data_IF_555286721827
#
_entry.id   IF_555286721827
#
_cell.length_a   1.000
_cell.length_b   1.000
_cell.length_c   1.000
_cell.angle_alpha   90.00
_cell.angle_beta   90.00
_cell.angle_gamma   90.00
#
_symmetry.space_group_name_H-M   'P 1'
#
loop_
_entity.id
_entity.type
_entity.pdbx_description
1 polymer ?
#
# COMPACT_ATOMS: atom_id res chain seq x y z
N UNK A 1 -3.49 -17.74 -13.40
CA UNK A 1 -2.73 -18.70 -13.82
C UNK A 1 -3.09 -18.94 -15.25
N UNK A 2 -3.85 -20.13 -15.34
CA UNK A 2 -4.59 -20.39 -16.66
C UNK A 2 -4.81 -19.18 -17.88
N UNK A 3 -5.51 -18.18 -17.37
CA UNK A 3 -5.79 -17.43 -18.55
C UNK A 3 -4.77 -16.23 -18.91
N UNK A 4 -3.49 -16.16 -17.78
CA UNK A 4 -2.35 -15.44 -18.57
C UNK A 4 -1.66 -16.79 -19.55
N UNK A 5 -1.91 -17.76 -19.31
CA UNK A 5 -1.21 -19.10 -19.83
C UNK A 5 -1.44 -19.06 -21.26
N UNK A 6 -2.84 -19.13 -21.60
CA UNK A 6 -3.51 -18.92 -22.39
C UNK A 6 -3.57 -17.70 -23.29
N UNK A 7 -3.70 -16.33 -23.09
CA UNK A 7 -3.56 -15.24 -24.07
C UNK A 7 -1.75 -15.00 -24.05
N UNK A 8 -0.87 -15.79 -23.33
CA UNK A 8 0.39 -15.55 -24.37
C UNK A 8 0.41 -16.45 -24.89
N UNK A 9 -0.02 -17.98 -25.33
CA UNK A 9 0.06 -18.86 -25.97
C UNK A 9 -0.68 -18.00 -27.56
N UNK A 10 -1.65 -17.71 -27.07
CA UNK A 10 -2.97 -17.30 -28.03
C UNK A 10 -2.16 -16.32 -29.48
N UNK A 11 -1.18 -15.44 -28.82
CA UNK A 11 -0.45 -14.55 -29.24
C UNK A 11 1.29 -14.79 -29.80
N UNK A 12 1.33 -16.08 -29.17
CA UNK A 12 2.72 -16.79 -29.66
C UNK A 12 3.88 -15.90 -28.89
N UNK A 13 3.35 -15.48 -27.55
CA UNK A 13 4.74 -14.89 -26.81
C UNK A 13 5.59 -15.43 -26.38
N UNK A 14 7.08 -15.13 -26.49
CA UNK A 14 8.27 -16.02 -25.95
C UNK A 14 8.34 -15.97 -23.98
N UNK A 15 7.83 -14.54 -23.93
CA UNK A 15 7.76 -13.95 -22.59
C UNK A 15 6.62 -13.20 -21.98
N UNK A 16 6.41 -13.23 -20.97
CA UNK A 16 5.45 -12.50 -20.34
C UNK A 16 6.27 -11.51 -19.26
N UNK A 17 6.14 -10.13 -19.11
CA UNK A 17 6.46 -9.37 -18.19
C UNK A 17 5.52 -8.89 -16.87
N UNK A 18 6.09 -9.05 -15.93
CA UNK A 18 5.21 -8.41 -14.87
C UNK A 18 5.16 -7.66 -13.92
N UNK A 19 5.13 -6.72 -12.92
CA UNK A 19 5.73 -6.53 -11.86
C UNK A 19 5.73 -7.15 -10.77
N UNK A 20 6.56 -7.64 -10.06
CA UNK A 20 6.88 -8.19 -8.91
C UNK A 20 5.57 -7.41 -7.87
N UNK A 21 4.75 -8.50 -7.32
CA UNK A 21 4.02 -8.72 -6.17
C UNK A 21 4.35 -9.36 -4.81
N UNK A 22 4.28 -8.47 -3.90
CA UNK A 22 4.91 -9.40 -2.39
C UNK A 22 3.98 -9.66 -1.38
N UNK A 23 2.81 -9.57 -1.43
CA UNK A 23 1.57 -10.17 -0.61
C UNK A 23 1.73 -11.68 -0.50
N UNK A 24 2.20 -12.86 0.09
CA UNK A 24 1.81 -13.78 0.34
C UNK A 24 0.64 -14.40 -0.86
N UNK A 25 -0.39 -14.22 -0.59
CA UNK A 25 -1.34 -14.40 -2.07
C UNK A 25 -1.37 -14.68 -3.42
N UNK A 26 -0.99 -13.03 -3.63
CA UNK A 26 0.44 -12.98 -5.07
C UNK A 26 1.61 -13.43 -5.45
N UNK A 27 2.15 -13.61 -4.50
CA UNK A 27 3.71 -14.24 -4.33
C UNK A 27 3.63 -16.03 -4.94
N UNK A 28 2.31 -16.99 -4.83
CA UNK A 28 1.48 -18.00 -4.55
C UNK A 28 1.01 -17.67 -6.30
N UNK A 29 0.41 -16.76 -6.36
CA UNK A 29 -0.46 -16.47 -7.73
C UNK A 29 0.46 -16.55 -8.85
N UNK A 30 2.14 -15.62 -8.50
CA UNK A 30 2.74 -15.53 -9.32
C UNK A 30 3.43 -16.98 -10.09
N UNK A 31 3.72 -17.68 -8.67
CA UNK A 31 4.48 -19.10 -9.09
C UNK A 31 3.55 -19.70 -10.14
N UNK A 32 2.28 -19.89 -9.56
CA UNK A 32 1.19 -21.14 -10.47
C UNK A 32 1.46 -20.31 -11.75
N UNK A 33 1.28 -18.88 -11.69
CA UNK A 33 1.61 -18.34 -13.37
C UNK A 33 2.81 -18.62 -14.13
N UNK A 34 3.87 -18.57 -13.50
CA UNK A 34 5.14 -19.72 -13.69
C UNK A 34 5.61 -20.47 -14.53
N UNK A 35 4.56 -21.57 -13.74
CA UNK A 35 4.47 -22.76 -14.17
C UNK A 35 3.92 -23.07 -15.05
N UNK A 36 2.64 -22.68 -15.35
CA UNK A 36 1.74 -23.06 -16.11
C UNK A 36 2.24 -21.92 -17.67
N UNK A 37 3.03 -21.03 -17.35
CA UNK A 37 3.83 -20.18 -18.60
C UNK A 37 4.82 -21.33 -18.94
N UNK A 38 5.48 -21.89 -18.44
CA UNK A 38 6.81 -22.90 -18.51
C UNK A 38 6.29 -23.97 -19.27
N UNK A 39 5.21 -24.45 -18.76
CA UNK A 39 4.74 -26.04 -19.33
C UNK A 39 4.67 -25.72 -21.38
N UNK A 40 4.10 -24.30 -21.66
CA UNK A 40 4.23 -23.75 -22.75
C UNK A 40 5.45 -23.20 -23.42
N UNK A 41 6.48 -23.09 -22.38
CA UNK A 41 7.57 -22.87 -22.81
C UNK A 41 8.25 -21.25 -23.51
N UNK A 42 7.11 -20.53 -22.23
CA UNK A 42 7.14 -19.32 -22.04
C UNK A 42 7.52 -18.69 -20.86
N UNK A 43 8.40 -17.92 -20.85
CA UNK A 43 9.48 -17.36 -19.93
C UNK A 43 8.16 -16.16 -18.90
N UNK A 44 7.99 -16.09 -17.55
CA UNK A 44 7.87 -15.26 -16.97
C UNK A 44 9.04 -14.21 -16.15
N UNK A 45 8.87 -13.14 -17.02
CA UNK A 45 9.94 -11.89 -16.46
C UNK A 45 9.29 -10.91 -15.19
N UNK A 46 9.64 -11.09 -14.16
CA UNK A 46 9.39 -10.30 -12.70
C UNK A 46 10.16 -9.39 -12.66
N UNK A 47 9.98 -7.79 -12.97
CA UNK A 47 10.65 -6.56 -12.68
C UNK A 47 10.20 -6.28 -11.32
N UNK A 48 11.38 -5.93 -10.71
CA UNK A 48 11.13 -4.98 -9.69
C UNK A 48 10.05 -3.71 -9.95
N UNK A 49 9.08 -3.77 -9.28
CA UNK A 49 7.63 -3.21 -9.38
C UNK A 49 7.53 -2.03 -8.93
N UNK A 50 6.59 -1.68 -7.50
CA UNK A 50 6.38 -0.39 -7.05
C UNK A 50 7.51 -0.13 -5.60
N UNK A 51 8.70 -1.18 -5.58
CA UNK A 51 9.34 -0.86 -4.41
C UNK A 51 10.43 0.36 -4.86
N UNK A 52 11.45 0.86 -4.22
CA UNK A 52 12.05 1.70 -4.11
C UNK A 52 13.51 0.98 -4.69
N UNK A 53 13.90 -0.21 -3.56
CA UNK A 53 15.03 -1.01 -3.81
C UNK A 53 14.54 -2.61 -4.00
N UNK A 54 15.13 -3.14 -4.27
CA UNK A 54 15.17 -4.70 -4.48
C UNK A 54 15.07 -5.16 -3.18
N UNK A 55 14.13 -5.98 -2.43
CA UNK A 55 13.86 -6.73 -1.26
C UNK A 55 15.01 -7.94 -1.20
N UNK A 56 15.17 -8.41 -1.79
CA UNK A 56 16.07 -9.49 -1.55
C UNK A 56 17.50 -9.45 -1.67
N UNK A 57 17.53 -8.37 -2.28
CA UNK A 57 19.69 -7.62 -1.91
C UNK A 57 19.22 -6.98 -0.47
N UNK A 58 18.63 -6.54 0.48
CA UNK A 58 18.82 -6.35 1.71
C UNK A 58 18.74 -7.42 2.82
N UNK A 59 19.57 -7.22 3.15
CA UNK A 59 20.65 -7.89 3.76
C UNK A 59 20.63 -8.00 5.51
N UNK A 60 20.23 -8.34 6.26
CA UNK A 60 20.66 -8.37 7.87
C UNK A 60 21.79 -8.73 7.96
N UNK A 61 22.67 -7.36 9.00
CA UNK A 61 24.13 -7.63 9.92
C UNK A 61 23.48 -8.97 10.75
N UNK A 62 23.49 -10.57 10.25
CA UNK A 62 24.11 -11.12 11.16
C UNK A 62 25.09 -11.00 12.85
N UNK A 63 25.51 -10.02 12.67
CA UNK A 63 26.47 -10.01 13.78
C UNK A 63 26.17 -8.65 14.55
N UNK A 64 25.33 -8.09 13.76
CA UNK A 64 24.42 -6.88 14.99
C UNK A 64 22.90 -7.04 15.63
N UNK A 65 21.86 -7.68 14.65
CA UNK A 65 20.83 -8.07 14.21
C UNK A 65 20.23 -9.38 14.39
N UNK A 66 19.31 -9.71 15.34
CA UNK A 66 18.37 -10.90 15.90
C UNK A 66 17.64 -10.92 14.14
N UNK A 67 18.40 -11.73 13.22
CA UNK A 67 17.70 -12.45 11.85
C UNK A 67 16.47 -11.61 11.25
N UNK A 68 16.22 -10.50 11.71
CA UNK A 68 15.20 -9.24 11.06
C UNK A 68 15.64 -7.92 11.82
N UNK A 69 15.36 -6.70 10.71
CA UNK A 69 15.07 -5.21 11.73
C UNK A 69 14.11 -5.12 12.55
N UNK A 70 14.09 -4.67 13.38
CA UNK A 70 12.90 -4.50 14.32
C UNK A 70 13.29 -3.12 14.95
N UNK A 71 13.50 -2.13 14.00
CA UNK A 71 13.29 -0.85 13.41
C UNK A 71 13.56 -0.06 11.79
N UNK A 72 13.30 0.95 12.07
CA UNK A 72 13.21 1.70 10.91
C UNK A 72 15.11 1.99 10.52
N UNK A 73 15.68 2.63 11.36
CA UNK A 73 16.78 3.16 11.26
C UNK A 73 17.75 1.98 10.57
N UNK A 74 18.20 0.91 11.34
CA UNK A 74 18.93 -0.40 10.88
C UNK A 74 18.50 -0.50 9.59
N UNK A 75 16.88 -0.53 8.91
CA UNK A 75 16.76 -1.07 7.63
C UNK A 75 17.29 -0.38 6.72
N UNK A 76 16.49 1.31 7.25
CA UNK A 76 17.60 2.19 6.05
C UNK A 76 18.81 2.47 6.06
N UNK A 77 19.91 1.85 6.91
CA UNK A 77 20.73 1.76 6.65
C UNK A 77 21.09 0.63 6.03
N UNK A 78 20.94 -0.54 5.96
CA UNK A 78 21.10 -1.65 5.38
C UNK A 78 20.47 -1.50 4.01
N UNK A 79 19.43 -1.17 3.70
CA UNK A 79 19.11 -0.98 1.80
C UNK A 79 19.53 0.02 1.40
N UNK A 80 20.48 1.54 2.09
CA UNK A 80 21.46 1.77 1.30
C UNK A 80 22.96 1.57 0.78
N UNK A 81 22.81 0.64 2.06
CA UNK A 81 24.39 -0.18 2.14
C UNK A 81 24.28 -1.55 0.71
N UNK A 82 22.90 -1.93 0.85
CA UNK A 82 22.94 -3.37 -0.15
C UNK A 82 22.34 -3.23 -1.04
N UNK A 83 21.28 -2.33 -1.09
CA UNK A 83 19.94 -2.19 -2.05
C UNK A 83 20.43 -1.23 -3.24
N UNK A 84 21.41 -0.17 -2.84
CA UNK A 84 22.35 0.93 -3.44
C UNK A 84 21.20 1.95 -3.74
N UNK A 85 21.38 3.18 -4.00
CA UNK A 85 20.43 4.31 -3.94
C UNK A 85 19.68 4.01 -5.29
N UNK A 86 18.68 4.42 -5.13
CA UNK A 86 17.17 3.91 -6.09
C UNK A 86 17.89 5.20 -7.34
N UNK A 87 17.79 4.51 -8.42
CA UNK A 87 18.22 4.65 -9.63
C UNK A 87 16.69 5.93 -9.88
N UNK A 88 17.91 6.75 -11.05
CA UNK A 88 16.10 7.74 -11.52
C UNK A 88 15.44 7.04 -12.54
N UNK A 89 14.07 7.20 -12.04
CA UNK A 89 12.81 6.94 -13.28
C UNK A 89 13.34 6.72 -14.76
N UNK A 90 12.97 5.78 -14.99
CA UNK A 90 12.99 5.73 -16.70
C UNK A 90 12.16 6.20 -17.86
N UNK A 91 12.25 7.51 -18.25
CA UNK A 91 11.40 8.23 -18.93
C UNK A 91 10.46 7.09 -20.02
N UNK A 92 9.32 7.47 -20.04
CA UNK A 92 8.11 7.01 -20.78
C UNK A 92 8.82 6.54 -21.98
N UNK A 93 8.67 5.49 -22.80
CA UNK A 93 8.67 5.39 -24.04
C UNK A 93 8.28 5.94 -24.99
N UNK A 94 8.51 6.68 -26.26
CA UNK A 94 8.14 7.70 -27.08
C UNK A 94 6.71 7.32 -27.80
N UNK A 95 7.12 5.82 -27.97
CA UNK A 95 5.75 4.90 -28.51
C UNK A 95 6.01 3.50 -28.09
N UNK A 96 5.46 2.85 -27.41
CA UNK A 96 5.27 1.42 -27.51
C UNK A 96 4.51 0.71 -28.86
N UNK A 97 5.09 -0.15 -29.80
CA UNK A 97 4.63 -0.85 -30.44
C UNK A 97 3.21 -1.24 -29.90
N UNK A 98 2.55 -1.02 -29.98
CA UNK A 98 0.96 -2.33 -30.07
C UNK A 98 0.96 -3.12 -30.92
N UNK A 99 1.49 -4.22 -30.94
CA UNK A 99 0.77 -5.06 -31.70
C UNK A 99 -0.46 -5.56 -31.61
N UNK A 100 -1.40 -4.82 -31.92
CA UNK A 100 -2.99 -5.36 -31.57
C UNK A 100 -3.47 -7.10 -31.99
N UNK A 101 -2.96 -7.78 -31.55
CA UNK A 101 -3.75 -9.57 -31.72
C UNK A 101 -5.01 -9.15 -32.17
N UNK A 102 -5.21 -9.32 -33.06
CA UNK A 102 -6.65 -9.48 -33.94
C UNK A 102 -7.60 -10.60 -33.34
N UNK A 103 -6.71 -11.56 -32.69
CA UNK A 103 -7.16 -12.92 -32.43
C UNK A 103 -8.16 -12.46 -30.74
N UNK A 104 -9.20 -12.27 -30.70
CA UNK A 104 -10.46 -11.80 -30.06
C UNK A 104 -9.44 -13.41 -28.57
N UNK A 105 -9.13 -13.03 -27.72
CA UNK A 105 -9.28 -13.88 -25.94
C UNK A 105 -10.42 -12.94 -26.04
N UNK A 106 -11.55 -13.95 -26.05
CA UNK A 106 -13.08 -13.43 -25.66
C UNK A 106 -13.13 -11.86 -24.69
N UNK A 107 -13.57 -11.14 -25.20
CA UNK A 107 -13.07 -9.54 -24.48
C UNK A 107 -14.26 -9.26 -23.47
N UNK A 108 -13.69 -9.93 -22.50
CA UNK A 108 -14.36 -9.69 -21.62
C UNK A 108 -14.87 -8.26 -21.55
N UNK A 109 -16.13 -7.90 -21.21
CA UNK A 109 -16.44 -6.20 -21.05
C UNK A 109 -15.89 -5.99 -19.84
N UNK A 110 -16.46 -4.63 -18.80
CA UNK A 110 -15.82 -4.09 -17.89
C UNK A 110 -17.02 -4.88 -17.32
N UNK A 111 -18.27 -4.91 -17.73
CA UNK A 111 -19.72 -5.17 -16.66
C UNK A 111 -19.34 -6.88 -16.57
N UNK A 112 -18.98 -7.74 -17.60
CA UNK A 112 -18.74 -9.16 -17.33
C UNK A 112 -17.45 -9.26 -16.36
N UNK A 113 -16.87 -8.75 -16.14
CA UNK A 113 -15.83 -8.70 -14.72
C UNK A 113 -16.41 -8.46 -13.66
N UNK A 114 -17.84 -7.91 -13.33
CA UNK A 114 -18.31 -7.30 -12.02
C UNK A 114 -17.55 -6.81 -10.96
N UNK A 115 -16.84 -6.07 -11.73
CA UNK A 115 -15.83 -5.13 -10.54
C UNK A 115 -16.62 -3.78 -10.43
N UNK A 116 -17.78 -3.71 -11.25
CA UNK A 116 -18.30 -2.74 -10.56
C UNK A 116 -19.51 -2.53 -9.89
N UNK A 117 -20.21 -2.41 -9.01
CA UNK A 117 -21.14 -2.27 -8.42
C UNK A 117 -22.65 -2.02 -9.24
N UNK A 118 -23.72 -3.33 -9.63
CA UNK A 118 -24.99 -2.75 -10.46
C UNK A 118 -25.46 -1.78 -9.65
N UNK A 119 -25.74 -1.03 -10.69
CA UNK A 119 -26.47 0.42 -10.81
C UNK A 119 -28.00 0.57 -10.02
N UNK A 120 -28.37 -0.99 -9.75
CA UNK A 120 -29.75 -1.04 -8.63
C UNK A 120 -29.34 -1.23 -7.59
N UNK A 121 -28.32 -1.09 -6.86
CA UNK A 121 -27.69 -1.55 -5.25
C UNK A 121 -28.19 0.10 -4.94
N UNK A 122 -29.68 -0.20 -3.86
CA UNK A 122 -29.89 0.75 -3.18
C UNK A 122 -28.84 1.59 -2.66
N UNK A 123 -27.46 1.38 -2.59
CA UNK A 123 -26.40 2.53 -1.49
C UNK A 123 -25.27 2.12 -2.29
N UNK A 124 -24.86 2.96 -3.54
CA UNK A 124 -23.74 3.57 -3.75
C UNK A 124 -22.35 3.61 -2.95
N UNK A 125 -22.00 2.75 -2.44
CA UNK A 125 -20.82 3.05 -1.39
C UNK A 125 -19.81 3.61 -1.78
N UNK A 126 -19.74 3.68 -3.48
CA UNK A 126 -18.15 3.85 -4.09
C UNK A 126 -18.48 5.70 -4.21
N UNK A 127 -19.43 5.87 -3.87
CA UNK A 127 -19.62 7.49 -4.80
C UNK A 127 -18.57 8.29 -3.59
N UNK A 128 -19.17 8.27 -2.50
CA UNK A 128 -17.46 8.84 -1.48
C UNK A 128 -15.91 8.87 -2.20
N UNK A 129 -16.02 7.95 -2.55
CA UNK A 129 -14.75 7.04 -2.88
C UNK A 129 -14.42 7.92 -4.32
N UNK A 130 -15.27 8.32 -5.43
CA UNK A 130 -15.01 8.70 -6.90
C UNK A 130 -15.38 10.47 -6.48
N UNK A 131 -15.85 10.91 -5.42
CA UNK A 131 -15.66 12.28 -5.65
C UNK A 131 -14.46 12.83 -4.51
N UNK A 132 -13.80 12.28 -3.70
CA UNK A 132 -12.77 12.50 -3.01
C UNK A 132 -11.49 12.30 -3.89
N UNK A 133 -11.46 11.06 -4.70
CA UNK A 133 -10.19 10.79 -5.68
C UNK A 133 -10.16 10.95 -7.05
N UNK A 134 -9.13 11.41 -8.14
CA UNK A 134 -9.29 11.31 -9.07
C UNK A 134 -8.12 10.51 -9.49
N UNK A 135 -8.11 8.63 -9.13
CA UNK A 135 -7.50 7.73 -9.56
C UNK A 135 -6.66 7.65 -10.80
N UNK A 136 -6.89 8.67 -11.69
CA UNK A 136 -5.84 8.70 -12.66
C UNK A 136 -4.22 9.02 -12.66
N UNK A 137 -3.40 8.14 -13.06
CA UNK A 137 -2.23 9.35 -13.65
C UNK A 137 -1.95 10.25 -14.05
N UNK A 138 -2.74 11.41 -14.15
CA UNK A 138 -3.11 12.60 -14.38
C UNK A 138 -3.28 13.22 -12.95
N UNK A 139 -4.49 12.61 -12.01
CA UNK A 139 -4.54 13.11 -10.81
C UNK A 139 -3.44 13.11 -10.00
N UNK A 140 -3.43 11.45 -10.25
CA UNK A 140 -1.48 11.49 -9.02
C UNK A 140 -0.62 12.34 -9.21
N UNK A 141 -0.22 12.50 -10.25
CA UNK A 141 0.68 13.66 -11.18
C UNK A 141 0.24 14.94 -10.45
N UNK A 142 -0.55 15.81 -10.61
CA UNK A 142 -1.43 16.84 -9.44
C UNK A 142 -1.34 16.61 -8.34
N UNK A 143 -1.39 15.64 -7.68
CA UNK A 143 -2.14 15.44 -6.47
C UNK A 143 0.01 15.43 -5.76
N UNK A 144 0.55 14.87 -6.23
CA UNK A 144 1.74 15.07 -6.28
C UNK A 144 2.83 16.54 -6.40
N UNK A 145 2.40 17.00 -6.90
CA UNK A 145 2.41 18.58 -7.70
C UNK A 145 2.15 19.83 -6.73
N UNK A 146 0.85 19.73 -6.62
CA UNK A 146 0.14 20.13 -5.22
C UNK A 146 1.00 20.06 -3.58
N UNK A 147 1.26 18.69 -3.59
CA UNK A 147 1.88 18.86 -2.16
C UNK A 147 3.42 19.25 -2.39
N UNK A 148 4.30 19.06 -3.36
CA UNK A 148 5.14 19.96 -3.47
C UNK A 148 5.16 21.14 -3.03
N UNK A 149 4.55 22.10 -3.72
CA UNK A 149 3.85 23.41 -3.99
C UNK A 149 3.44 23.67 -2.22
N UNK A 150 2.44 23.28 -2.02
CA UNK A 150 2.11 23.67 -0.50
C UNK A 150 2.16 22.64 0.35
N UNK A 151 2.15 21.76 0.41
CA UNK A 151 2.48 20.49 1.75
C UNK A 151 3.88 20.70 2.31
N UNK A 152 4.50 20.25 1.73
CA UNK A 152 6.13 19.77 1.48
C UNK A 152 6.87 20.57 2.48
N UNK A 153 7.06 22.08 2.56
CA UNK A 153 7.79 22.79 3.51
C UNK A 153 7.19 22.58 4.92
N UNK A 154 5.78 22.70 5.01
CA UNK A 154 5.09 22.12 6.37
C UNK A 154 5.16 21.26 6.78
N UNK A 155 5.32 19.89 6.07
CA UNK A 155 5.36 18.77 6.54
C UNK A 155 5.92 18.34 7.63
N UNK A 156 6.85 19.15 8.14
CA UNK A 156 7.63 18.37 9.40
C UNK A 156 6.91 18.63 10.51
N UNK A 157 6.22 20.23 10.87
CA UNK A 157 5.60 20.40 11.46
C UNK A 157 4.03 20.31 11.57
N UNK A 158 3.25 19.85 10.15
CA UNK A 158 2.34 19.84 9.97
C UNK A 158 1.41 18.32 9.84
N UNK A 159 2.10 17.42 9.80
CA UNK A 159 2.36 15.85 9.37
C UNK A 159 1.43 15.24 10.66
N UNK A 160 1.79 15.46 11.56
CA UNK A 160 0.97 14.89 12.95
C UNK A 160 -0.78 15.09 13.09
N UNK A 161 -0.91 16.73 12.60
CA UNK A 161 -2.56 17.33 12.71
C UNK A 161 -3.14 16.81 11.82
N UNK A 162 -4.61 16.41 12.39
CA UNK A 162 -5.30 15.29 11.45
C UNK A 162 -6.70 16.51 11.41
N UNK A 163 -6.73 17.93 11.92
CA UNK A 163 -7.35 18.74 11.78
C UNK A 163 -7.73 19.46 9.96
N UNK A 164 -9.02 20.08 10.15
CA UNK A 164 -9.10 20.46 8.32
C UNK A 164 -8.13 21.26 7.94
N UNK A 165 -7.04 22.11 8.35
CA UNK A 165 -5.89 22.62 7.99
C UNK A 165 -4.85 21.87 7.78
N UNK A 166 -4.56 20.81 8.08
CA UNK A 166 -3.74 19.61 7.57
C UNK A 166 -3.69 18.95 6.35
N UNK A 167 -4.92 19.24 5.56
CA UNK A 167 -5.05 18.79 4.13
C UNK A 167 -3.91 19.30 3.46
N UNK A 168 -3.19 20.55 3.74
CA UNK A 168 -1.78 21.09 3.17
C UNK A 168 -0.93 20.82 3.63
N UNK A 169 -1.03 20.07 4.66
CA UNK A 169 0.47 19.49 5.72
C UNK A 169 0.48 17.58 5.34
N UNK A 170 -0.67 17.04 4.66
CA UNK A 170 -0.41 15.66 4.60
C UNK A 170 -0.21 15.40 2.70
N UNK A 171 0.67 14.45 2.42
CA UNK A 171 0.72 14.08 0.97
C UNK A 171 -0.51 13.44 0.06
N UNK A 172 -1.56 12.62 1.07
CA UNK A 172 -2.52 11.78 0.38
C UNK A 172 -1.75 11.01 -0.33
N UNK A 173 -0.71 10.28 -0.93
CA UNK A 173 -0.42 10.03 -2.08
C UNK A 173 -0.45 8.26 -1.68
N UNK A 174 -0.67 7.92 -0.18
CA UNK A 174 -0.69 6.11 -0.56
C UNK A 174 -1.65 5.21 -1.57
N UNK A 175 -2.68 5.76 -1.83
CA UNK A 175 -3.23 4.91 -3.51
C UNK A 175 -2.82 5.07 -4.66
N UNK A 176 -2.02 6.41 -4.75
CA UNK A 176 -1.38 6.66 -5.99
C UNK A 176 0.02 5.28 -5.95
N UNK A 177 0.73 5.72 -4.92
CA UNK A 177 1.50 4.66 -4.44
C UNK A 177 1.18 3.26 -4.48
N UNK A 178 -0.20 2.85 -4.06
CA UNK A 178 -0.29 1.23 -3.96
C UNK A 178 -0.91 0.81 -5.15
N UNK A 179 -1.34 1.85 -6.27
CA UNK A 179 -2.24 1.44 -7.35
C UNK A 179 -0.73 1.69 -8.73
N UNK A 180 -0.11 2.20 -8.37
CA UNK A 180 1.05 2.48 -9.42
C UNK A 180 0.78 3.45 -9.82
N UNK A 181 -0.03 4.46 -10.12
CA UNK A 181 -0.77 5.65 -10.77
C UNK A 181 0.93 6.57 -10.76
N UNK A 182 1.75 6.20 -9.25
CA UNK A 182 2.94 7.90 -8.57
C UNK A 182 3.60 6.56 -8.82
N UNK A 183 5.12 6.48 -9.41
CA UNK A 183 6.04 5.57 -8.64
C UNK A 183 7.10 5.89 -7.25
N UNK A 184 7.28 5.36 -6.44
CA UNK A 184 7.89 5.76 -5.74
C UNK A 184 9.44 6.60 -6.02
N UNK A 185 9.78 5.77 -6.89
CA UNK A 185 11.53 5.89 -7.92
C UNK A 185 11.21 7.53 -8.23
N UNK A 186 10.18 7.98 -8.42
CA UNK A 186 10.18 9.33 -9.05
C UNK A 186 10.19 10.46 -7.89
N UNK A 187 9.19 10.11 -6.97
CA UNK A 187 8.97 11.00 -5.78
C UNK A 187 10.39 11.35 -5.09
N UNK A 188 11.29 10.13 -5.16
CA UNK A 188 12.99 9.69 -4.58
C UNK A 188 13.28 10.57 -5.15
N UNK A 189 13.28 10.16 -6.96
CA UNK A 189 14.04 11.32 -7.40
C UNK A 189 14.00 12.59 -7.19
N UNK A 190 12.77 12.97 -7.46
CA UNK A 190 12.72 14.81 -7.49
C UNK A 190 12.92 15.64 -6.02
N UNK A 191 12.65 14.55 -4.67
CA UNK A 191 13.04 14.94 -3.81
C UNK A 191 14.42 14.78 -3.26
N UNK A 192 14.87 14.28 -3.99
CA UNK A 192 16.44 14.51 -4.01
C UNK A 192 17.09 15.00 -4.84
N UNK A 193 16.65 15.59 -6.07
CA UNK A 193 17.84 16.62 -7.31
C UNK A 193 16.62 17.81 -7.32
N UNK A 194 15.43 17.94 -6.90
CA UNK A 194 14.46 18.93 -7.16
C UNK A 194 14.20 19.71 -6.05
N UNK A 195 15.00 19.30 -4.88
CA UNK A 195 14.37 20.34 -3.83
C UNK A 195 15.19 21.29 -4.40
N UNK A 196 14.66 22.60 -4.49
CA UNK A 196 15.26 23.58 -5.25
C UNK A 196 16.32 23.59 -5.51
N UNK A 197 17.04 23.35 -4.02
CA UNK A 197 18.39 23.96 -3.72
C UNK A 197 19.10 22.73 -2.98
N UNK A 198 18.91 21.58 -3.32
CA UNK A 198 20.28 20.51 -2.60
C UNK A 198 20.10 20.62 -1.77
N UNK A 199 20.42 20.88 -0.24
CA UNK A 199 21.01 20.04 0.93
C UNK A 199 19.40 21.25 1.81
N UNK A 200 19.13 21.80 1.28
CA UNK A 200 17.69 22.47 1.81
C UNK A 200 16.45 21.65 1.91
N UNK A 201 16.26 20.93 0.14
CA UNK A 201 15.21 19.78 0.17
C UNK A 201 14.91 18.59 1.20
N UNK A 202 16.51 18.22 1.72
CA UNK A 202 16.71 16.96 2.11
C UNK A 202 16.30 17.26 4.09
N UNK A 203 17.15 18.70 4.38
CA UNK A 203 16.09 19.05 5.32
C UNK A 203 14.43 19.23 5.71
N UNK A 204 14.17 19.92 4.92
CA UNK A 204 12.45 20.32 5.32
C UNK A 204 11.60 19.06 4.81
N UNK A 205 12.38 17.87 4.11
CA UNK A 205 11.73 16.50 4.15
C UNK A 205 12.01 15.09 4.63
N UNK A 206 12.38 15.36 5.48
CA UNK A 206 13.28 14.18 6.35
C UNK A 206 12.13 13.46 6.91
N UNK A 207 11.39 14.17 7.08
CA UNK A 207 9.77 13.07 7.71
C UNK A 207 9.27 12.59 6.72
N UNK A 208 9.09 13.25 5.45
CA UNK A 208 8.70 12.31 4.30
C UNK A 208 9.38 11.70 3.73
N UNK A 209 10.81 11.20 3.79
CA UNK A 209 11.67 10.83 3.16
C UNK A 209 11.32 9.26 4.20
N UNK A 210 11.71 9.46 5.58
CA UNK A 210 11.68 8.23 6.32
C UNK A 210 10.37 7.55 6.03
N UNK A 211 9.02 8.09 5.58
CA UNK A 211 7.58 7.54 5.35
C UNK A 211 7.45 7.12 3.92
N UNK A 212 8.31 7.01 3.18
CA UNK A 212 9.02 6.33 1.90
C UNK A 212 9.86 4.74 2.10
N UNK A 213 10.73 5.05 3.34
CA UNK A 213 11.60 4.35 3.76
C UNK A 213 10.51 2.90 4.57
N UNK A 214 9.56 3.91 5.54
CA UNK A 214 8.58 2.93 6.52
C UNK A 214 7.59 2.06 5.15
N UNK A 215 7.47 1.99 4.32
CA UNK A 215 6.36 1.32 3.04
C UNK A 215 7.46 0.57 2.47
N UNK A 216 8.54 0.61 2.06
CA UNK A 216 10.02 -0.53 1.96
C UNK A 216 10.00 -1.30 3.02
N UNK A 217 10.08 -0.61 4.05
CA UNK A 217 10.34 -1.63 5.67
C UNK A 217 8.88 -2.68 5.70
N UNK A 218 8.21 -1.95 5.66
CA UNK A 218 7.25 -3.02 5.60
C UNK A 218 6.86 -3.73 4.57
N UNK A 219 7.04 -3.72 3.18
CA UNK A 219 7.09 -4.79 2.31
C UNK A 219 8.43 -6.15 2.41
N UNK A 220 9.54 -5.33 3.37
CA UNK A 220 10.45 -6.30 3.45
C UNK A 220 10.19 -7.52 4.86
N UNK A 221 9.21 -6.20 5.37
CA UNK A 221 8.89 -7.44 6.99
C UNK A 221 7.94 -8.61 6.45
N UNK A 222 7.12 -8.40 5.42
CA UNK A 222 5.88 -8.64 4.87
C UNK A 222 6.76 -9.86 4.28
N UNK A 223 8.05 -9.81 3.58
CA UNK A 223 8.76 -11.07 3.54
C UNK A 223 9.64 -11.93 4.25
N UNK A 224 10.11 -11.44 5.49
CA UNK A 224 10.13 -12.34 6.15
C UNK A 224 9.36 -13.06 7.23
N UNK A 225 8.33 -12.49 6.90
CA UNK A 225 7.29 -12.60 8.27
C UNK A 225 5.72 -12.82 7.05
N UNK A 226 5.80 -13.63 5.79
CA UNK A 226 4.63 -13.90 5.29
C UNK A 226 3.62 -14.02 5.87
N UNK A 227 3.22 -14.20 7.27
CA UNK A 227 2.06 -14.62 8.29
C UNK A 227 1.43 -13.27 8.63
N UNK A 228 2.29 -12.38 8.50
CA UNK A 228 2.03 -10.83 9.56
C UNK A 228 0.79 -10.26 9.06
N UNK A 229 -0.26 -10.63 8.32
CA UNK A 229 -1.45 -10.47 7.81
C UNK A 229 -2.43 -10.89 9.14
N UNK A 230 -1.98 -12.45 9.06
CA UNK A 230 -2.96 -13.05 9.98
C UNK A 230 -2.17 -13.51 11.53
N UNK A 231 -1.29 -13.05 11.64
CA UNK A 231 -0.52 -13.26 13.23
C UNK A 231 0.52 -12.16 13.30
N UNK A 232 0.63 -12.37 14.73
CA UNK A 232 2.03 -11.51 15.08
C UNK A 232 3.11 -11.87 14.64
N UNK A 233 4.21 -10.94 14.56
CA UNK A 233 5.69 -11.67 14.30
C UNK A 233 5.75 -12.20 15.95
N UNK A 234 5.35 -11.19 16.70
CA UNK A 234 5.54 -11.02 18.54
C UNK A 234 5.08 -12.04 18.95
N UNK A 235 4.96 -13.27 19.26
CA UNK A 235 3.78 -15.05 19.88
C UNK A 235 3.63 -14.08 20.88
N UNK A 236 4.31 -13.45 21.84
CA UNK A 236 3.55 -13.05 23.05
C UNK A 236 2.53 -11.94 23.09
N UNK A 237 2.11 -11.38 21.99
CA UNK A 237 1.13 -10.75 21.61
C UNK A 237 -0.24 -11.26 20.91
N UNK A 238 0.20 -12.71 20.83
CA UNK A 238 -1.16 -13.72 20.07
C UNK A 238 -1.43 -14.83 21.63
N UNK A 239 -0.69 -14.67 22.66
CA UNK A 239 -0.72 -15.65 23.62
C UNK A 239 -1.76 -14.63 24.85
N UNK A 240 -1.62 -13.31 24.67
CA UNK A 240 -2.88 -12.58 25.43
C UNK A 240 -3.50 -13.26 26.20
N UNK A 241 -3.86 -13.69 27.40
CA UNK A 241 -5.34 -14.24 27.57
C UNK A 241 -6.54 -13.30 27.97
N UNK A 242 -6.57 -11.67 27.87
CA UNK A 242 -7.27 -10.91 27.86
C UNK A 242 -8.10 -10.41 26.36
N UNK A 243 -7.56 -10.99 25.30
CA UNK A 243 -8.13 -10.80 23.89
C UNK A 243 -9.79 -11.24 24.24
N UNK A 244 -10.80 -10.17 23.87
CA UNK A 244 -11.94 -10.31 23.64
C UNK A 244 -12.17 -10.86 22.29
N UNK A 245 -12.81 -11.60 21.76
CA UNK A 245 -12.93 -12.44 20.37
C UNK A 245 -14.87 -12.02 20.12
N UNK A 246 -14.82 -11.28 18.83
CA UNK A 246 -16.37 -11.12 18.56
C UNK A 246 -17.21 -12.59 18.37
N UNK A 247 -16.68 -12.99 17.83
CA UNK A 247 -16.69 -14.68 17.81
C UNK A 247 -17.47 -15.48 18.80
N UNK A 248 -17.06 -15.24 20.04
CA UNK A 248 -17.23 -15.71 21.64
C UNK A 248 -17.77 -14.67 22.58
N UNK A 249 -17.97 -13.71 22.04
CA UNK A 249 -19.04 -12.46 23.16
C UNK A 249 -19.35 -11.53 22.47
N UNK A 250 -21.07 -11.71 22.52
CA UNK A 250 -21.69 -10.54 21.99
C UNK A 250 -21.36 -9.44 22.37
N UNK A 251 -20.82 -8.89 23.58
CA UNK A 251 -20.70 -7.59 24.09
C UNK A 251 -19.59 -7.25 23.21
N UNK A 252 -18.44 -7.96 22.98
CA UNK A 252 -17.18 -7.71 21.87
C UNK A 252 -17.63 -7.27 20.58
N UNK A 253 -18.80 -8.27 20.01
CA UNK A 253 -19.22 -7.75 19.22
C UNK A 253 -19.85 -6.66 18.21
N UNK A 254 -21.02 -6.39 19.62
CA UNK A 254 -21.24 -5.02 19.61
C UNK A 254 -20.17 -3.58 19.33
N UNK A 255 -18.92 -4.16 20.65
CA UNK A 255 -18.21 -2.75 20.89
C UNK A 255 -17.57 -2.89 19.37
N UNK A 256 -17.16 -3.63 18.65
CA UNK A 256 -16.85 -4.03 17.26
C UNK A 256 -17.35 -3.07 16.15
N UNK A 257 -18.61 -3.72 16.30
CA UNK A 257 -19.10 -2.92 15.27
C UNK A 257 -19.79 -1.21 15.47
N UNK A 258 -20.01 -1.27 16.80
CA UNK A 258 -19.96 0.61 17.24
C UNK A 258 -18.43 1.43 16.85
N UNK A 259 -17.11 0.45 17.15
CA UNK A 259 -16.44 0.97 16.70
C UNK A 259 -15.97 1.23 15.10
N UNK A 260 -16.15 0.18 13.96
CA UNK A 260 -16.40 0.66 12.75
C UNK A 260 -17.29 1.13 12.29
N UNK A 261 -18.13 1.87 12.80
CA UNK A 261 -19.24 2.42 12.33
C UNK A 261 -19.17 4.01 12.63
N UNK A 262 -18.00 4.40 13.61
CA UNK A 262 -17.78 5.51 14.37
C UNK A 262 -18.91 6.37 15.51
N UNK A 263 -19.26 5.02 16.27
CA UNK A 263 -20.40 5.03 17.36
C UNK A 263 -19.56 4.62 18.90
N UNK A 264 -18.72 4.81 19.09
CA UNK A 264 -17.24 4.49 20.41
C UNK A 264 -17.73 5.42 21.85
N UNK A 265 -18.52 6.82 21.02
CA UNK A 265 -18.47 7.75 21.97
C UNK A 265 -17.88 8.94 22.40
N UNK A 266 -16.51 8.61 21.47
CA UNK A 266 -15.18 8.80 21.20
C UNK A 266 -14.82 9.93 20.22
N UNK A 267 -15.27 11.41 20.18
CA UNK A 267 -15.22 11.93 19.16
C UNK A 267 -14.01 11.92 17.99
N UNK A 268 -12.92 11.81 18.20
CA UNK A 268 -11.60 11.79 17.64
C UNK A 268 -11.68 10.58 16.82
N UNK A 269 -11.63 9.14 17.77
CA UNK A 269 -12.46 7.76 17.53
C UNK A 269 -13.34 8.46 16.19
N UNK A 270 -14.32 8.28 16.37
CA UNK A 270 -15.82 8.19 15.58
C UNK A 270 -15.75 8.74 14.25
N UNK A 271 -14.62 10.37 14.35
CA UNK A 271 -15.11 10.84 13.20
C UNK A 271 -13.64 10.32 12.39
N UNK A 272 -12.98 10.13 13.03
CA UNK A 272 -11.61 9.09 11.66
C UNK A 272 -12.49 7.81 11.31
N UNK A 273 -13.31 7.40 11.90
CA UNK A 273 -13.99 6.14 11.42
C UNK A 273 -14.85 6.35 10.22
N UNK A 274 -15.40 7.41 10.57
CA UNK A 274 -16.71 7.92 9.71
C UNK A 274 -15.82 8.20 8.28
N UNK A 275 -14.99 9.25 8.30
CA UNK A 275 -14.00 9.36 7.06
C UNK A 275 -13.67 8.84 6.56
N UNK A 276 -12.73 7.17 7.10
CA UNK A 276 -12.50 6.16 6.65
C UNK A 276 -13.38 5.33 5.26
N UNK A 277 -15.01 5.41 6.21
CA UNK A 277 -15.76 4.79 5.72
C UNK A 277 -16.42 5.84 4.09
N UNK A 278 -16.41 6.70 4.70
CA UNK A 278 -16.53 7.60 3.21
C UNK A 278 -15.64 8.16 2.26
N UNK A 279 -14.63 8.38 2.48
CA UNK A 279 -13.41 8.66 1.61
C UNK A 279 -12.37 7.77 1.46
N UNK A 280 -12.21 6.25 1.95
CA UNK A 280 -11.58 5.79 1.89
C UNK A 280 -9.65 6.11 2.24
N UNK A 281 -9.97 7.08 3.33
CA UNK A 281 -9.38 8.29 4.03
C UNK A 281 -8.97 8.17 5.13
N UNK A 282 -7.93 8.12 6.33
CA UNK A 282 -7.86 8.55 7.35
C UNK A 282 -6.66 8.95 7.72
N UNK A 283 -6.36 9.90 8.34
CA UNK A 283 -5.06 10.56 8.67
C UNK A 283 -4.21 9.24 9.74
N UNK A 284 -2.92 9.26 9.33
CA UNK A 284 -2.16 8.59 10.55
C UNK A 284 -2.36 8.75 12.10
N UNK A 285 -2.17 9.46 12.27
CA UNK A 285 -2.19 9.86 13.83
C UNK A 285 -3.84 9.52 13.95
N UNK A 286 -5.11 9.81 13.58
CA UNK A 286 -6.56 9.18 13.84
C UNK A 286 -6.45 7.65 13.56
N UNK A 287 -6.36 6.90 12.79
CA UNK A 287 -5.89 5.70 12.54
C UNK A 287 -4.53 4.84 13.62
N UNK A 288 -4.23 5.37 14.16
CA UNK A 288 -3.35 5.02 15.86
C UNK A 288 -3.82 5.15 16.83
N UNK A 289 -4.78 6.16 16.99
CA UNK A 289 -6.13 6.64 18.39
C UNK A 289 -7.08 5.11 18.19
N UNK A 290 -7.56 5.34 16.25
CA UNK A 290 -8.47 4.05 16.71
C UNK A 290 -8.22 2.61 16.76
N UNK A 291 -6.94 2.48 16.52
CA UNK A 291 -6.28 0.95 16.58
C UNK A 291 -5.99 0.94 18.06
N UNK A 292 -5.49 1.81 18.72
CA UNK A 292 -5.34 2.00 20.00
C UNK A 292 -6.43 1.65 20.94
N UNK A 293 -7.63 2.21 20.67
CA UNK A 293 -8.70 2.47 20.79
C UNK A 293 -9.64 0.88 20.99
N UNK A 294 -9.63 0.22 20.16
CA UNK A 294 -9.59 -1.23 19.59
C UNK A 294 -9.08 -2.47 20.32
N UNK A 295 -7.97 -2.39 20.76
CA UNK A 295 -6.77 -3.28 21.26
C UNK A 295 -6.57 -2.84 22.39
N UNK A 296 -6.15 -1.41 23.01
CA UNK A 296 -5.48 -1.29 24.39
C UNK A 296 -7.01 -1.10 25.56
N UNK A 297 -8.43 -0.52 24.82
CA UNK A 297 -9.02 0.03 25.59
C UNK A 297 -10.68 -0.98 25.52
N UNK A 298 -10.71 -1.47 24.09
CA UNK A 298 -12.15 -2.35 23.98
C UNK A 298 -11.30 -4.09 24.08
N UNK A 299 -9.58 -4.44 24.27
CA UNK A 299 -9.17 -5.37 24.51
C UNK A 299 -9.23 -6.46 22.95
N UNK A 300 -10.35 -6.00 21.92
CA UNK A 300 -10.66 -6.40 20.87
C UNK A 300 -9.05 -7.30 20.21
N UNK A 301 -9.36 -8.17 19.34
CA UNK A 301 -7.68 -8.68 19.09
C UNK A 301 -7.41 -7.88 17.79
N UNK A 302 -6.23 -7.54 17.83
CA UNK A 302 -5.57 -6.41 16.29
C UNK A 302 -6.38 -6.91 15.19
N UNK A 303 -6.53 -8.23 14.70
CA UNK A 303 -6.90 -8.24 13.27
C UNK A 303 -7.79 -8.23 12.69
N UNK A 304 -8.77 -7.76 13.39
CA UNK A 304 -10.35 -7.60 13.35
C UNK A 304 -10.28 -5.86 12.58
N UNK A 305 -9.45 -5.20 13.21
CA UNK A 305 -9.23 -3.68 13.31
C UNK A 305 -7.95 -4.19 12.02
N UNK A 306 -7.15 -4.68 12.13
CA UNK A 306 -6.44 -4.41 10.73
C UNK A 306 -7.18 -4.88 9.18
N UNK A 307 -8.01 -6.17 9.40
CA UNK A 307 -9.12 -6.44 8.73
C UNK A 307 -10.02 -5.21 8.13
N UNK A 308 -10.23 -4.29 8.69
CA UNK A 308 -11.03 -3.16 8.80
C UNK A 308 -10.58 -2.39 7.90
N UNK A 309 -9.27 -2.12 8.45
CA UNK A 309 -8.36 -0.69 7.56
C UNK A 309 -8.20 -1.72 6.34
N UNK A 310 -8.00 -2.65 5.54
CA UNK A 310 -7.33 -3.38 4.61
C UNK A 310 -8.68 -3.24 4.07
N UNK A 311 -9.80 -3.25 4.19
CA UNK A 311 -10.88 -3.21 3.21
C UNK A 311 -11.79 -2.29 3.13
N UNK A 312 -11.18 -1.40 3.84
CA UNK A 312 -11.81 0.39 3.76
C UNK A 312 -10.83 1.26 3.12
N UNK A 313 -9.55 1.28 3.43
CA UNK A 313 -7.85 1.85 3.07
C UNK A 313 -8.33 1.79 1.27
N UNK A 314 -8.23 2.96 0.35
CA UNK A 314 -7.91 2.87 -0.69
C UNK A 314 -5.81 3.09 -0.94
#
# INVERSE_FOLDING_TARGET
AAAVATAAADVNATAVFASARYEPAHVEGDERTRRALAERGIELITLPGHLLFDREKIRVDMERERYFFGTLMPFVHAAEKFGGKPGAPSPAPPTAPVAHSSGGVGASTLESLGLIPPSDVACDWSAGLRAEWDMSESGATEAWAQFKRMGLAGYEDGHGRSDLTAKSSTSALSPYLRFGQLSPRRVYAELRDGGADGVEGRRLSRTFWHRLYRREFAYWQLGVFPELAVTSWRSHYESRGDWRWPERDPAAAEDLRRWQKGETGFPVVDAGMRRLVRTGWMHQTERMLAATFLVDYLHIHWSHGARWFHDYLV
#
